data_IF_457684460902
#
_entry.id   IF_457684460902
#
_cell.length_a   1.000
_cell.length_b   1.000
_cell.length_c   1.000
_cell.angle_alpha   90.00
_cell.angle_beta   90.00
_cell.angle_gamma   90.00
#
_symmetry.space_group_name_H-M   'P 1'
#
loop_
_entity.id
_entity.type
_entity.pdbx_description
1 polymer ?
#
# COMPACT_ATOMS: atom_id res chain seq x y z
N UNK A 1 14.83 -25.74 20.67
CA UNK A 1 13.63 -25.15 20.38
C UNK A 1 13.25 -23.98 21.13
N UNK A 2 12.91 -22.83 19.79
CA UNK A 2 12.09 -21.91 20.22
C UNK A 2 10.68 -22.53 20.35
N UNK A 3 10.00 -21.80 22.11
CA UNK A 3 8.74 -22.13 22.15
C UNK A 3 7.75 -21.29 21.52
N UNK A 4 6.80 -21.69 20.39
CA UNK A 4 6.13 -20.83 19.84
C UNK A 4 4.77 -20.09 20.91
N UNK A 5 5.26 -19.04 21.98
CA UNK A 5 3.70 -18.44 22.29
C UNK A 5 3.03 -18.05 21.46
N UNK A 6 1.69 -19.56 21.15
CA UNK A 6 0.79 -19.10 20.11
C UNK A 6 -0.44 -18.24 20.87
N UNK A 7 0.09 -16.93 21.24
CA UNK A 7 -0.52 -15.76 21.89
C UNK A 7 -1.86 -15.90 21.38
N UNK A 8 -2.94 -16.16 20.71
CA UNK A 8 -4.23 -16.43 19.88
C UNK A 8 -4.98 -17.69 19.89
N UNK A 9 -5.89 -18.02 20.55
CA UNK A 9 -6.15 -19.47 20.14
C UNK A 9 -6.93 -19.35 18.54
N UNK A 10 -7.40 -20.91 18.33
CA UNK A 10 -7.79 -20.57 16.58
C UNK A 10 -9.39 -19.97 16.34
N UNK A 11 -9.96 -19.89 17.57
CA UNK A 11 -11.18 -19.02 17.42
C UNK A 11 -11.14 -17.27 17.35
N UNK A 12 -10.05 -17.05 18.32
CA UNK A 12 -9.57 -15.86 18.58
C UNK A 12 -9.01 -15.02 17.32
N UNK A 13 -8.22 -15.62 16.75
CA UNK A 13 -7.81 -15.84 15.05
C UNK A 13 -9.16 -16.09 14.11
N UNK A 14 -10.08 -16.81 14.14
CA UNK A 14 -10.99 -16.42 13.19
C UNK A 14 -11.82 -15.63 13.69
N UNK A 15 -12.41 -14.81 14.61
CA UNK A 15 -12.95 -13.36 14.82
C UNK A 15 -12.42 -12.42 14.63
N UNK A 16 -10.94 -12.15 14.71
CA UNK A 16 -10.01 -11.27 14.02
C UNK A 16 -9.57 -10.97 12.28
N UNK A 17 -9.85 -12.67 11.77
CA UNK A 17 -9.69 -12.88 10.51
C UNK A 17 -11.03 -12.22 9.89
N UNK A 18 -12.40 -13.00 10.43
CA UNK A 18 -14.05 -13.01 9.99
C UNK A 18 -14.18 -11.07 10.22
N UNK A 19 -14.03 -10.46 11.34
CA UNK A 19 -14.18 -8.69 11.73
C UNK A 19 -12.80 -8.33 11.21
N UNK A 20 -11.92 -8.44 10.09
CA UNK A 20 -11.06 -7.52 9.09
C UNK A 20 -11.30 -8.30 7.85
N UNK A 21 -12.25 -9.23 7.40
CA UNK A 21 -11.96 -9.77 5.91
C UNK A 21 -13.61 -9.36 5.52
N UNK A 22 -14.50 -8.96 6.73
CA UNK A 22 -15.93 -9.07 6.23
C UNK A 22 -16.68 -7.32 5.86
N UNK A 23 -15.59 -6.73 5.80
CA UNK A 23 -15.71 -5.81 4.77
C UNK A 23 -15.17 -5.20 3.84
N UNK A 24 -14.47 -6.27 3.04
CA UNK A 24 -14.33 -5.78 1.94
C UNK A 24 -14.44 -7.39 0.65
N UNK A 25 -15.40 -7.11 0.17
CA UNK A 25 -16.29 -8.19 -0.64
C UNK A 25 -15.83 -7.58 -1.85
N UNK A 26 -15.48 -6.75 -2.08
CA UNK A 26 -14.31 -6.06 -3.42
C UNK A 26 -14.11 -4.63 -2.92
N UNK A 27 -12.58 -4.51 -2.74
CA UNK A 27 -11.95 -3.32 -3.26
C UNK A 27 -12.79 -2.15 -4.41
N UNK A 28 -13.48 -1.22 -3.51
CA UNK A 28 -14.45 -0.38 -4.67
C UNK A 28 -13.20 0.45 -5.43
N UNK A 29 -13.16 -0.07 -6.43
CA UNK A 29 -11.93 0.74 -7.77
C UNK A 29 -12.98 1.52 -8.68
N UNK A 30 -12.59 2.72 -8.90
CA UNK A 30 -13.00 3.34 -10.01
C UNK A 30 -13.49 2.35 -11.28
N UNK A 31 -14.19 2.64 -12.21
CA UNK A 31 -14.89 2.00 -13.48
C UNK A 31 -13.66 2.39 -14.28
N UNK A 32 -12.89 3.14 -14.34
CA UNK A 32 -11.67 3.34 -15.44
C UNK A 32 -10.44 2.97 -15.06
N UNK A 33 -10.37 1.98 -13.94
CA UNK A 33 -9.19 1.78 -13.01
C UNK A 33 -7.72 0.66 -13.53
N UNK A 34 -8.44 0.37 -14.49
CA UNK A 34 -7.59 -0.84 -15.14
C UNK A 34 -7.08 0.43 -16.84
N UNK A 35 -7.87 1.30 -16.98
CA UNK A 35 -7.41 2.11 -19.02
C UNK A 35 -6.01 2.45 -18.64
N UNK A 36 -5.73 2.55 -17.85
CA UNK A 36 -3.94 3.09 -18.56
C UNK A 36 -2.69 1.32 -17.69
N UNK A 37 -2.09 1.71 -18.87
CA UNK A 37 -1.24 0.96 -18.59
C UNK A 37 -0.04 1.24 -17.41
N UNK A 38 0.48 -0.30 -16.91
CA UNK A 38 1.42 0.04 -16.37
C UNK A 38 2.52 1.00 -16.19
N UNK A 39 3.37 1.05 -17.28
CA UNK A 39 3.75 2.15 -17.80
C UNK A 39 3.74 3.86 -17.43
N UNK A 40 2.57 3.79 -17.60
CA UNK A 40 1.58 5.30 -17.55
C UNK A 40 1.81 5.67 -16.11
N UNK A 41 1.02 4.28 -15.68
CA UNK A 41 0.78 4.64 -14.20
C UNK A 41 1.82 4.87 -13.04
N UNK A 42 3.09 4.20 -13.75
CA UNK A 42 4.33 4.34 -12.83
C UNK A 42 4.68 5.49 -13.38
N UNK A 43 4.96 5.91 -14.43
CA UNK A 43 4.97 7.79 -14.74
C UNK A 43 4.32 8.38 -14.20
N UNK A 44 3.01 8.66 -14.10
CA UNK A 44 2.25 9.61 -13.98
C UNK A 44 2.33 9.62 -12.21
N UNK A 45 2.30 8.62 -11.43
CA UNK A 45 2.30 8.57 -10.38
C UNK A 45 3.84 9.16 -9.45
N UNK A 46 5.03 8.92 -10.57
CA UNK A 46 6.57 9.45 -10.18
C UNK A 46 6.88 11.20 -10.53
N UNK A 47 5.78 11.57 -11.11
CA UNK A 47 6.00 13.32 -11.46
C UNK A 47 4.96 14.20 -10.22
N UNK A 48 3.62 12.79 -10.21
CA UNK A 48 3.18 13.49 -8.45
C UNK A 48 3.95 13.61 -7.07
N UNK A 49 4.69 12.08 -7.50
CA UNK A 49 5.73 12.25 -5.79
C UNK A 49 6.93 13.07 -6.07
N UNK A 50 7.37 13.88 -7.24
CA UNK A 50 8.23 14.52 -7.72
C UNK A 50 7.33 15.94 -6.94
N UNK A 51 6.42 15.87 -7.00
CA UNK A 51 5.70 17.80 -6.91
C UNK A 51 5.66 17.52 -5.64
N UNK A 52 5.11 16.16 -4.94
CA UNK A 52 4.89 16.22 -3.06
C UNK A 52 6.23 17.03 -2.18
N UNK A 53 7.30 15.83 -3.33
CA UNK A 53 8.65 16.16 -2.52
C UNK A 53 8.98 17.55 -2.53
N UNK A 54 8.83 18.29 -3.43
CA UNK A 54 9.43 19.91 -3.95
C UNK A 54 8.05 20.73 -2.80
N UNK A 55 7.02 20.11 -2.65
CA UNK A 55 6.19 20.87 -1.72
C UNK A 55 6.98 20.62 -0.09
N UNK A 56 7.53 19.33 0.08
CA UNK A 56 7.82 18.90 1.62
C UNK A 56 9.54 20.00 1.42
N UNK A 57 9.94 20.41 0.43
CA UNK A 57 11.03 21.20 0.54
C UNK A 57 11.92 19.89 0.35
N UNK A 58 11.95 19.15 0.08
CA UNK A 58 13.30 18.19 -0.12
C UNK A 58 13.88 18.95 -1.65
N UNK A 59 15.90 18.35 -1.30
CA UNK A 59 15.97 18.63 -2.42
C UNK A 59 16.13 17.59 -3.67
N UNK A 60 15.52 17.36 -4.66
CA UNK A 60 15.68 16.36 -5.60
C UNK A 60 17.07 15.93 -6.13
N UNK A 61 18.20 16.82 -6.11
CA UNK A 61 19.82 16.92 -6.69
C UNK A 61 20.13 15.62 -5.47
N UNK A 62 19.36 15.55 -4.30
CA UNK A 62 20.18 14.76 -2.94
C UNK A 62 20.00 13.42 -3.80
N UNK A 63 21.29 12.82 -3.71
CA UNK A 63 21.42 11.16 -4.38
C UNK A 63 20.95 10.13 -3.18
N UNK A 64 20.85 10.54 -2.10
CA UNK A 64 19.88 9.84 -1.10
C UNK A 64 18.34 9.36 -1.53
N UNK A 65 18.11 10.47 -2.10
CA UNK A 65 16.63 10.47 -2.89
C UNK A 65 16.58 10.25 -4.29
N UNK A 66 17.92 9.28 -4.90
CA UNK A 66 17.41 8.82 -6.23
C UNK A 66 17.75 7.18 -6.06
N UNK A 67 16.50 6.85 -5.65
CA UNK A 67 16.51 4.96 -5.43
C UNK A 67 15.98 4.22 -6.81
#
# INVERSE_FOLDING_TARGET
MTKHDQKYSTEELAELFDNHMGSAIDTPLRSDAFDLSDEEKITQIASKFEDIMTILGLDLNDDSLRG
#
